data_IF_275955048075
#
_entry.id   IF_275955048075
#
_cell.length_a   1.000
_cell.length_b   1.000
_cell.length_c   1.000
_cell.angle_alpha   90.00
_cell.angle_beta   90.00
_cell.angle_gamma   90.00
#
_symmetry.space_group_name_H-M   'P 1'
#
loop_
_entity.id
_entity.type
_entity.pdbx_description
1 polymer ?
#
# COMPACT_ATOMS: atom_id res chain seq x y z
N UNK A 1 -36.15 -67.95 42.32
CA UNK A 1 -36.10 -68.48 41.04
C UNK A 1 -37.30 -68.19 39.97
N UNK A 2 -37.03 -68.08 38.40
CA UNK A 2 -37.75 -67.51 37.40
C UNK A 2 -38.36 -65.87 37.32
N UNK A 3 -37.82 -65.31 36.31
CA UNK A 3 -38.68 -64.58 34.95
C UNK A 3 -38.94 -65.24 34.34
N UNK A 4 -40.01 -64.64 33.61
CA UNK A 4 -40.25 -63.84 32.60
C UNK A 4 -41.07 -63.12 31.99
N UNK A 5 -41.00 -61.73 31.56
CA UNK A 5 -41.45 -61.18 30.39
C UNK A 5 -43.40 -60.83 30.82
N UNK A 6 -43.46 -59.48 30.50
CA UNK A 6 -42.99 -58.11 29.61
C UNK A 6 -44.27 -57.48 29.61
N UNK A 7 -44.54 -56.25 29.68
CA UNK A 7 -45.14 -55.05 29.33
C UNK A 7 -44.45 -53.97 28.95
N UNK A 8 -44.79 -53.20 27.84
CA UNK A 8 -43.94 -52.55 27.16
C UNK A 8 -44.17 -51.11 27.32
N UNK A 9 -43.59 -49.90 27.15
CA UNK A 9 -43.96 -48.46 27.56
C UNK A 9 -42.79 -47.71 27.07
N UNK A 10 -42.70 -47.82 26.18
CA UNK A 10 -41.24 -46.50 25.52
C UNK A 10 -41.79 -45.20 25.59
N UNK A 11 -41.10 -45.00 26.64
CA UNK A 11 -40.50 -43.03 26.33
C UNK A 11 -40.00 -42.53 26.08
N UNK A 12 -40.42 -42.20 24.68
CA UNK A 12 -39.86 -41.24 23.58
C UNK A 12 -38.85 -39.97 24.19
N UNK A 13 -37.91 -40.07 24.09
CA UNK A 13 -36.89 -39.12 24.49
C UNK A 13 -36.90 -38.08 22.83
N UNK A 14 -37.85 -37.38 23.06
CA UNK A 14 -37.86 -35.73 21.92
C UNK A 14 -36.42 -35.18 22.20
N UNK A 15 -35.48 -35.75 21.82
CA UNK A 15 -34.23 -34.55 21.49
C UNK A 15 -34.92 -33.37 20.76
N UNK A 16 -34.82 -32.29 21.03
CA UNK A 16 -34.55 -31.12 20.38
C UNK A 16 -33.41 -30.97 19.80
N UNK A 17 -33.11 -31.57 18.48
CA UNK A 17 -32.03 -31.22 17.57
C UNK A 17 -32.52 -28.94 17.59
N UNK A 18 -31.88 -29.08 18.48
CA UNK A 18 -31.63 -27.41 18.29
C UNK A 18 -30.78 -27.23 16.84
N UNK A 19 -31.29 -26.86 15.34
CA UNK A 19 -30.59 -26.42 14.43
C UNK A 19 -30.28 -24.94 15.23
N UNK A 20 -29.17 -24.70 15.87
CA UNK A 20 -28.34 -23.50 16.33
C UNK A 20 -27.95 -23.15 14.72
N UNK A 21 -28.38 -22.46 14.41
CA UNK A 21 -28.16 -21.30 13.23
C UNK A 21 -26.86 -21.03 13.76
N UNK A 22 -25.47 -21.03 12.96
CA UNK A 22 -24.41 -20.54 13.99
C UNK A 22 -24.25 -18.84 13.41
N UNK A 23 -24.42 -18.04 14.85
CA UNK A 23 -24.65 -16.76 14.85
C UNK A 23 -23.83 -15.82 13.85
N UNK A 24 -24.24 -14.84 13.21
CA UNK A 24 -23.62 -14.09 11.90
C UNK A 24 -21.93 -13.94 12.47
N UNK A 25 -21.10 -14.28 11.98
CA UNK A 25 -19.59 -13.84 12.49
C UNK A 25 -20.35 -12.68 12.50
N UNK A 26 -19.47 -11.22 13.49
CA UNK A 26 -19.52 -10.03 13.22
C UNK A 26 -19.28 -10.08 11.47
N UNK A 27 -20.22 -8.77 11.10
CA UNK A 27 -19.35 -8.55 9.72
C UNK A 27 -18.37 -7.19 10.15
N UNK A 28 -17.88 -7.59 11.02
CA UNK A 28 -16.52 -6.78 11.05
C UNK A 28 -15.41 -7.69 11.60
N UNK A 29 -14.48 -7.81 11.31
CA UNK A 29 -13.21 -8.61 11.58
C UNK A 29 -11.71 -7.08 11.20
N UNK A 30 -11.28 -7.82 12.63
CA UNK A 30 -10.01 -6.94 12.77
C UNK A 30 -8.59 -7.83 12.81
N UNK A 31 -7.22 -7.76 11.80
CA UNK A 31 -5.96 -8.71 11.96
C UNK A 31 -5.29 -7.54 11.98
N UNK A 32 -4.21 -7.56 13.01
CA UNK A 32 -2.97 -6.98 13.16
C UNK A 32 -1.87 -6.94 11.82
N UNK A 33 -1.30 -5.98 11.75
CA UNK A 33 -0.32 -6.31 10.88
C UNK A 33 0.93 -5.57 11.25
N UNK A 34 2.32 -6.07 11.03
CA UNK A 34 3.62 -5.49 11.40
C UNK A 34 4.01 -5.41 10.51
N UNK A 35 4.10 -3.17 10.18
CA UNK A 35 4.81 -2.89 9.42
C UNK A 35 6.40 -2.45 9.56
N UNK A 36 7.16 -2.25 8.49
CA UNK A 36 8.17 -1.81 9.19
C UNK A 36 8.44 0.05 8.43
N UNK A 37 8.90 0.79 9.07
CA UNK A 37 8.96 2.33 8.99
C UNK A 37 10.24 2.80 8.47
N UNK A 38 10.24 3.03 7.61
CA UNK A 38 11.64 3.94 7.07
C UNK A 38 11.49 5.02 6.71
N UNK A 39 12.92 5.76 7.48
CA UNK A 39 13.30 7.17 7.18
C UNK A 39 14.88 7.40 7.02
N UNK A 40 14.98 8.22 6.06
CA UNK A 40 15.88 8.49 5.26
C UNK A 40 16.07 10.33 5.53
N UNK A 41 17.53 10.51 5.97
CA UNK A 41 17.35 11.71 5.83
C UNK A 41 18.26 12.42 5.09
N UNK A 42 18.00 13.75 4.70
CA UNK A 42 18.37 14.47 3.34
C UNK A 42 19.47 14.92 4.01
N UNK A 43 20.45 15.04 3.26
CA UNK A 43 21.74 16.46 3.24
C UNK A 43 20.87 17.71 2.72
N UNK A 44 20.21 17.79 2.11
CA UNK A 44 19.71 19.38 1.70
C UNK A 44 18.67 19.70 2.29
N UNK A 45 18.26 21.32 1.82
CA UNK A 45 16.92 21.70 2.27
C UNK A 45 16.13 21.09 2.11
N UNK A 46 15.11 21.57 2.63
CA UNK A 46 13.95 21.15 2.41
C UNK A 46 13.53 21.26 0.94
N UNK A 47 13.56 22.46 0.26
CA UNK A 47 13.33 23.32 -0.90
C UNK A 47 14.04 22.41 -2.27
N UNK A 48 15.29 22.45 -2.00
CA UNK A 48 16.17 21.76 -3.05
C UNK A 48 15.79 19.79 -2.42
N UNK A 49 15.45 19.32 -1.58
CA UNK A 49 15.10 17.87 -1.79
C UNK A 49 13.96 17.93 -2.44
N UNK A 50 13.06 18.47 -2.32
CA UNK A 50 11.61 18.50 -2.81
C UNK A 50 11.59 18.93 -4.48
N UNK A 51 12.05 20.09 -4.74
CA UNK A 51 12.61 20.06 -6.35
C UNK A 51 13.22 19.31 -6.85
N UNK A 52 14.55 18.05 -6.24
CA UNK A 52 14.83 16.78 -7.05
C UNK A 52 13.89 16.12 -6.53
N UNK A 53 12.99 15.48 -5.66
CA UNK A 53 11.91 14.45 -5.77
C UNK A 53 10.98 14.93 -6.96
N UNK A 54 10.47 16.20 -6.87
CA UNK A 54 9.51 16.10 -8.08
C UNK A 54 10.43 16.31 -9.40
N UNK A 55 11.25 16.62 -9.47
CA UNK A 55 12.04 16.95 -10.88
C UNK A 55 12.33 15.51 -11.13
N UNK A 56 12.25 14.32 -10.34
CA UNK A 56 12.83 12.90 -10.86
C UNK A 56 11.71 12.21 -11.35
N UNK A 57 10.56 12.21 -10.63
CA UNK A 57 9.30 11.55 -10.77
C UNK A 57 8.29 12.55 -11.62
N UNK A 58 7.78 12.24 -12.83
CA UNK A 58 7.07 12.77 -13.29
C UNK A 58 5.56 12.85 -12.91
N UNK A 59 4.59 13.12 -13.14
CA UNK A 59 2.99 13.09 -13.22
C UNK A 59 2.71 12.34 -14.03
N UNK A 60 1.77 10.99 -12.99
CA UNK A 60 1.19 9.93 -14.10
C UNK A 60 0.39 10.19 -15.38
N UNK A 61 1.14 9.53 -16.31
CA UNK A 61 -0.10 9.36 -17.55
C UNK A 61 -1.50 8.55 -17.47
N UNK A 62 -2.27 9.53 -17.43
CA UNK A 62 -3.33 7.95 -17.15
C UNK A 62 -4.55 8.03 -18.75
N UNK A 63 -3.84 7.96 -19.97
CA UNK A 63 -3.78 7.38 -20.88
C UNK A 63 -4.45 5.82 -21.02
N UNK A 64 -4.04 5.45 -20.17
CA UNK A 64 -4.38 3.74 -20.10
C UNK A 64 -5.53 3.51 -19.65
N UNK A 65 -6.35 4.41 -18.83
CA UNK A 65 -7.90 4.60 -18.31
C UNK A 65 -8.50 4.14 -19.57
N UNK A 66 -8.59 5.06 -20.44
CA UNK A 66 -9.47 5.48 -21.44
C UNK A 66 -9.31 3.59 -22.25
N UNK A 67 -8.37 3.00 -22.36
CA UNK A 67 -8.20 1.46 -22.84
C UNK A 67 -9.02 0.71 -21.91
N UNK A 68 -8.50 0.78 -20.79
CA UNK A 68 -9.03 -0.23 -19.50
C UNK A 68 -10.82 -0.25 -19.98
N UNK A 69 -10.91 1.44 -19.86
CA UNK A 69 -12.58 1.21 -20.26
C UNK A 69 -13.26 0.86 -21.51
N UNK A 70 -12.34 1.01 -22.61
CA UNK A 70 -13.07 0.42 -23.93
C UNK A 70 -12.61 -1.32 -23.93
N UNK A 71 -12.35 -1.57 -22.84
CA UNK A 71 -12.08 -3.65 -23.09
C UNK A 71 -10.77 -3.58 -23.31
N UNK A 72 -9.63 -2.99 -24.18
CA UNK A 72 -8.78 -3.46 -24.82
C UNK A 72 -7.14 -3.43 -23.87
N UNK A 73 -7.52 -4.79 -23.25
CA UNK A 73 -6.43 -4.90 -21.89
C UNK A 73 -5.13 -5.09 -22.81
N UNK A 74 -4.68 -5.22 -24.30
CA UNK A 74 -3.60 -5.48 -24.51
C UNK A 74 -2.90 -4.28 -24.95
N UNK A 75 -3.74 -3.21 -25.26
CA UNK A 75 -2.87 -1.85 -25.11
C UNK A 75 -2.77 -1.26 -23.84
N UNK A 76 -3.99 -1.35 -23.32
CA UNK A 76 -3.44 -1.21 -21.48
C UNK A 76 -2.48 -1.74 -21.04
N UNK A 77 -2.13 -2.83 -21.02
CA UNK A 77 -0.59 -3.12 -20.83
C UNK A 77 0.57 -2.82 -20.98
N UNK A 78 0.38 -2.38 -22.81
CA UNK A 78 1.60 -1.68 -23.15
C UNK A 78 1.49 -0.38 -22.84
N UNK A 79 0.79 0.38 -22.59
CA UNK A 79 0.71 1.66 -22.12
C UNK A 79 1.45 1.72 -20.58
N UNK A 80 0.60 0.69 -19.69
CA UNK A 80 1.56 0.65 -18.49
C UNK A 80 2.60 0.49 -18.40
N UNK A 81 3.76 -0.35 -19.21
CA UNK A 81 5.16 -1.09 -19.87
C UNK A 81 5.97 0.22 -20.21
N UNK A 82 5.09 1.23 -20.83
CA UNK A 82 5.93 2.46 -21.37
C UNK A 82 5.76 3.74 -20.56
N UNK A 83 5.33 3.54 -18.80
CA UNK A 83 5.15 4.45 -18.30
C UNK A 83 6.89 3.80 -17.24
N UNK A 84 7.26 5.47 -16.91
CA UNK A 84 8.54 5.48 -15.85
C UNK A 84 8.37 4.50 -14.83
N UNK A 85 9.41 4.12 -14.35
CA UNK A 85 9.34 3.52 -13.07
C UNK A 85 8.70 3.22 -12.01
N UNK A 86 8.83 4.73 -11.46
CA UNK A 86 7.72 5.46 -10.67
C UNK A 86 7.51 6.64 -11.42
N UNK A 87 5.59 7.30 -10.93
CA UNK A 87 5.35 8.49 -11.30
C UNK A 87 4.80 8.71 -10.09
N UNK A 88 4.33 10.26 -9.97
CA UNK A 88 3.90 10.55 -9.02
C UNK A 88 1.87 10.48 -9.43
N UNK A 89 1.67 9.71 -8.57
CA UNK A 89 -0.57 9.58 -8.76
C UNK A 89 -1.07 10.91 -8.44
N UNK A 90 -0.46 11.87 -7.82
CA UNK A 90 -1.32 13.13 -7.35
C UNK A 90 -0.06 14.07 -7.08
N UNK A 91 -0.93 15.28 -8.62
CA UNK A 91 -0.29 16.52 -8.66
C UNK A 91 -1.37 17.84 -8.57
N UNK A 92 -1.19 18.75 -8.19
CA UNK A 92 0.01 18.57 -6.68
C UNK A 92 0.21 18.18 -5.27
N UNK A 93 0.66 17.34 -4.95
CA UNK A 93 1.28 16.67 -3.64
C UNK A 93 0.37 17.21 -3.04
N UNK A 94 0.05 16.53 -1.77
CA UNK A 94 -0.93 17.30 -0.71
C UNK A 94 -0.07 17.21 0.61
N UNK A 95 -0.30 19.18 0.65
CA UNK A 95 0.63 19.76 1.88
C UNK A 95 -0.20 19.57 3.00
N UNK A 96 0.28 18.81 4.11
CA UNK A 96 -0.03 18.49 5.22
C UNK A 96 0.39 19.46 6.13
N UNK A 97 1.96 19.83 5.72
CA UNK A 97 1.96 21.43 6.50
C UNK A 97 1.25 22.43 6.74
N UNK A 98 0.44 22.61 5.51
CA UNK A 98 -0.15 23.87 5.57
C UNK A 98 -1.73 23.88 6.00
N UNK A 99 -1.89 22.43 6.80
CA UNK A 99 -3.22 22.31 7.53
C UNK A 99 -3.13 22.77 8.89
N UNK A 100 -2.06 22.80 9.64
CA UNK A 100 -1.81 23.51 11.45
C UNK A 100 -2.46 25.01 10.89
N UNK A 101 -2.34 25.89 9.72
CA UNK A 101 -2.80 27.11 10.23
C UNK A 101 -3.88 27.27 10.80
N UNK A 102 -5.27 26.14 10.25
CA UNK A 102 -6.54 26.19 10.97
C UNK A 102 -6.40 26.13 12.38
N UNK A 103 -5.20 25.83 13.01
CA UNK A 103 -4.97 25.51 14.70
C UNK A 103 -4.35 27.12 15.13
N UNK A 104 -4.11 28.46 14.05
CA UNK A 104 -3.15 29.33 14.15
C UNK A 104 -1.79 28.82 14.79
N UNK A 105 -1.67 28.10 13.97
CA UNK A 105 -0.04 27.84 14.07
C UNK A 105 0.74 27.83 12.78
N UNK A 106 2.55 28.40 12.65
CA UNK A 106 2.46 28.81 11.35
C UNK A 106 2.85 27.44 10.61
N UNK A 107 2.96 27.67 9.14
CA UNK A 107 3.11 26.53 8.33
C UNK A 107 4.05 25.63 8.50
N UNK A 108 4.45 24.74 8.45
CA UNK A 108 5.16 23.40 8.73
C UNK A 108 5.63 22.97 7.39
N UNK A 109 6.69 22.55 7.32
CA UNK A 109 7.50 21.56 5.97
C UNK A 109 6.84 20.59 5.98
N UNK A 110 5.90 19.68 5.39
CA UNK A 110 5.32 18.58 5.44
C UNK A 110 4.54 18.61 4.25
N UNK A 111 4.85 17.63 3.39
CA UNK A 111 4.31 17.39 2.09
C UNK A 111 4.31 15.77 1.39
N UNK A 112 3.39 15.32 1.27
CA UNK A 112 2.67 14.15 1.08
C UNK A 112 2.23 13.74 -0.68
N UNK A 113 3.61 12.43 -0.95
CA UNK A 113 3.61 12.30 -2.54
C UNK A 113 2.68 10.69 -2.18
N UNK A 114 2.22 10.62 -3.60
CA UNK A 114 1.79 9.28 -3.67
C UNK A 114 2.31 8.55 -5.30
N UNK A 115 3.67 7.84 -4.56
CA UNK A 115 4.59 7.46 -5.40
C UNK A 115 4.01 5.80 -5.83
N UNK A 116 4.35 5.45 -7.63
CA UNK A 116 4.21 3.93 -8.12
C UNK A 116 4.09 4.08 -9.21
N UNK A 117 3.55 2.94 -9.91
CA UNK A 117 3.19 2.28 -10.93
C UNK A 117 2.25 1.55 -11.24
N UNK A 118 1.57 1.99 -12.45
CA UNK A 118 0.54 1.16 -12.19
C UNK A 118 0.25 -0.22 -12.96
N UNK A 119 1.49 -0.75 -13.53
CA UNK A 119 2.23 -1.86 -13.76
C UNK A 119 2.28 -3.07 -12.57
N UNK A 120 3.31 -2.41 -11.80
CA UNK A 120 3.61 -2.97 -10.50
C UNK A 120 2.18 -2.49 -9.84
N UNK A 121 1.39 -2.01 -9.56
CA UNK A 121 0.25 -2.15 -8.88
C UNK A 121 -0.45 -3.28 -9.45
N UNK A 122 -0.81 -3.59 -10.69
CA UNK A 122 -1.32 -4.32 -11.42
C UNK A 122 -1.39 -5.66 -11.00
N UNK A 123 0.43 -6.37 -10.91
CA UNK A 123 0.85 -7.55 -10.29
C UNK A 123 -0.18 -7.64 -8.63
N UNK A 124 0.27 -6.74 -8.23
CA UNK A 124 -0.24 -7.25 -6.68
C UNK A 124 -2.30 -7.34 -6.55
N UNK A 125 -2.58 -6.59 -7.20
CA UNK A 125 -3.90 -6.41 -7.49
C UNK A 125 -4.84 -7.83 -7.72
N UNK A 126 -3.53 -8.23 -9.08
CA UNK A 126 -4.09 -9.51 -9.72
C UNK A 126 -3.90 -11.05 -9.15
N UNK A 127 -3.24 -10.74 -7.40
CA UNK A 127 -2.82 -11.97 -6.98
C UNK A 127 -3.98 -11.48 -5.56
N UNK A 128 -3.81 -10.29 -5.05
CA UNK A 128 -4.27 -9.78 -3.93
C UNK A 128 -5.73 -8.58 -4.22
N UNK A 129 -6.45 -8.76 -3.94
CA UNK A 129 -7.51 -7.43 -4.34
C UNK A 129 -7.00 -6.15 -2.81
N UNK A 130 -7.21 -7.02 -1.85
CA UNK A 130 -6.64 -6.04 -0.86
C UNK A 130 -5.26 -5.38 -0.89
N UNK A 131 -4.78 -5.42 -1.33
CA UNK A 131 -3.19 -5.47 -2.03
C UNK A 131 -3.91 -3.50 -2.33
N UNK A 132 -4.66 -3.40 -2.68
CA UNK A 132 -5.20 -1.81 -2.79
C UNK A 132 -5.34 -1.21 -2.06
N UNK A 133 -5.13 -1.22 -0.99
CA UNK A 133 -5.13 -0.59 0.03
C UNK A 133 -3.89 0.15 0.67
N UNK A 134 -2.93 -0.24 -0.64
CA UNK A 134 -1.33 0.05 0.41
C UNK A 134 -0.97 0.45 -1.50
N UNK A 135 -1.42 0.80 -2.56
CA UNK A 135 -0.85 1.02 -4.21
C UNK A 135 -1.52 2.77 -4.48
N UNK A 136 -0.98 3.43 -4.72
CA UNK A 136 0.48 3.65 -4.59
C UNK A 136 1.07 3.75 -3.60
N UNK A 137 2.57 3.82 -3.33
CA UNK A 137 3.19 3.62 -1.85
C UNK A 137 2.56 5.29 -1.43
N UNK A 138 2.97 6.16 -0.16
CA UNK A 138 2.50 7.54 0.43
C UNK A 138 4.00 7.62 1.27
N UNK A 139 4.69 8.72 0.32
CA UNK A 139 5.75 9.25 0.94
C UNK A 139 5.68 10.14 1.44
N UNK A 140 6.01 10.60 2.66
CA UNK A 140 6.07 11.85 3.23
C UNK A 140 7.24 12.45 3.17
N UNK A 141 7.68 13.95 3.07
CA UNK A 141 8.76 14.86 2.73
C UNK A 141 8.66 15.38 3.98
N UNK A 142 8.92 16.15 4.97
CA UNK A 142 9.19 16.90 6.25
C UNK A 142 10.25 17.25 6.69
N UNK A 143 10.06 18.40 7.51
CA UNK A 143 11.41 18.96 8.66
C UNK A 143 10.74 18.93 10.01
N UNK A 144 11.44 17.88 10.24
CA UNK A 144 11.20 17.76 11.79
C UNK A 144 11.88 19.65 12.78
N UNK A 145 11.44 19.66 13.86
CA UNK A 145 12.56 20.62 14.85
C UNK A 145 13.76 20.44 14.55
N UNK A 146 14.34 21.49 14.58
CA UNK A 146 16.21 21.46 14.58
C UNK A 146 16.53 21.48 13.17
N UNK A 147 15.46 21.27 12.34
CA UNK A 147 15.53 21.71 10.66
C UNK A 147 15.97 20.29 10.01
N UNK A 148 15.98 19.15 10.83
CA UNK A 148 16.31 18.04 9.71
C UNK A 148 15.05 17.49 9.18
N UNK A 149 15.42 17.29 8.07
CA UNK A 149 14.86 16.85 6.74
C UNK A 149 14.70 15.45 6.14
N UNK A 150 13.66 15.19 6.16
CA UNK A 150 13.60 13.40 6.22
C UNK A 150 12.28 12.92 4.99
N UNK A 151 12.40 11.99 4.62
CA UNK A 151 11.64 11.11 3.59
C UNK A 151 11.27 10.11 4.88
N UNK A 152 9.80 10.02 5.10
CA UNK A 152 9.41 8.83 5.76
C UNK A 152 8.26 7.95 4.51
N UNK A 153 8.14 6.50 4.90
CA UNK A 153 7.13 5.74 4.10
C UNK A 153 7.34 3.78 4.89
N UNK A 154 6.28 3.54 5.11
CA UNK A 154 6.02 2.48 5.18
C UNK A 154 6.71 1.49 3.82
N UNK A 155 7.38 0.74 4.55
CA UNK A 155 8.30 -0.27 3.37
C UNK A 155 7.29 -1.31 2.72
N UNK A 156 7.05 -1.30 1.37
CA UNK A 156 6.35 -2.65 0.59
C UNK A 156 6.77 -3.66 0.92
N UNK A 157 7.38 -4.01 1.38
CA UNK A 157 7.75 -5.63 1.67
C UNK A 157 7.25 -5.90 2.78
N UNK A 158 7.31 -4.89 4.31
CA UNK A 158 6.33 -5.09 4.95
C UNK A 158 5.10 -5.25 4.81
N UNK A 159 4.48 -4.15 3.83
CA UNK A 159 3.13 -4.05 3.75
C UNK A 159 2.68 -5.24 2.58
N UNK A 160 3.42 -5.46 1.70
CA UNK A 160 2.71 -6.46 0.58
C UNK A 160 3.29 -7.92 1.83
N UNK A 161 3.93 -8.05 2.11
CA UNK A 161 4.43 -9.03 2.82
C UNK A 161 3.46 -9.65 4.41
N UNK A 162 2.48 -9.02 4.13
CA UNK A 162 1.93 -8.90 5.62
C UNK A 162 0.44 -9.67 4.74
N UNK A 163 0.30 -10.46 3.77
CA UNK A 163 -0.43 -10.97 2.65
C UNK A 163 -0.06 -12.70 3.37
N UNK A 164 0.78 -12.71 3.47
CA UNK A 164 1.72 -13.98 2.80
C UNK A 164 2.25 -14.87 1.85
N UNK A 165 1.91 -13.63 0.54
CA UNK A 165 1.92 -14.47 -0.12
C UNK A 165 3.45 -13.67 -1.29
N UNK A 166 4.30 -14.98 -1.51
CA UNK A 166 5.73 -14.88 -2.10
C UNK A 166 5.81 -14.17 -3.36
N UNK A 167 4.83 -14.22 -4.05
CA UNK A 167 4.77 -13.57 -5.29
C UNK A 167 4.60 -11.89 -5.09
N UNK A 168 3.68 -11.61 -3.84
CA UNK A 168 3.78 -10.16 -3.70
C UNK A 168 5.16 -9.39 -2.79
N UNK A 169 5.58 -10.36 -2.42
CA UNK A 169 6.86 -9.92 -1.62
C UNK A 169 8.15 -9.54 -3.23
N UNK A 170 7.64 -10.57 -3.48
CA UNK A 170 9.26 -10.56 -4.98
C UNK A 170 9.00 -9.11 -5.97
N UNK A 171 7.62 -8.96 -5.72
CA UNK A 171 7.13 -7.53 -6.76
C UNK A 171 7.38 -6.11 -6.05
N UNK A 172 7.07 -6.49 -4.35
CA UNK A 172 7.39 -5.27 -3.40
C UNK A 172 8.50 -4.79 -3.36
N UNK A 173 9.90 -5.93 -3.19
CA UNK A 173 11.29 -6.11 -3.28
C UNK A 173 12.02 -4.80 -4.18
N UNK A 174 11.46 -5.14 -5.55
CA UNK A 174 11.65 -4.45 -6.64
C UNK A 174 11.12 -2.93 -6.50
N UNK A 175 9.92 -2.84 -6.03
CA UNK A 175 9.53 -1.43 -5.79
C UNK A 175 10.02 -0.68 -4.64
N UNK A 176 9.84 -1.37 -3.59
CA UNK A 176 11.01 -0.72 -2.31
C UNK A 176 12.46 -0.31 -2.96
N UNK A 177 13.21 -1.09 -3.72
CA UNK A 177 14.94 -0.71 -4.11
C UNK A 177 14.48 0.64 -4.62
N UNK A 178 13.37 0.80 -5.77
CA UNK A 178 13.16 1.74 -6.70
C UNK A 178 12.48 2.91 -5.92
N UNK A 179 12.30 2.78 -4.62
CA UNK A 179 11.56 4.12 -3.38
C UNK A 179 12.78 4.68 -2.28
N UNK A 180 13.71 3.39 -2.29
CA UNK A 180 15.04 3.61 -1.75
C UNK A 180 15.86 4.53 -2.35
N UNK A 181 16.09 4.14 -3.37
CA UNK A 181 17.33 4.66 -4.71
C UNK A 181 16.45 6.46 -4.92
N UNK A 182 15.31 6.46 -5.11
CA UNK A 182 14.50 7.58 -5.53
C UNK A 182 14.90 8.34 -4.30
N UNK A 183 14.99 8.09 -3.01
CA UNK A 183 14.51 8.91 -1.58
C UNK A 183 16.39 9.40 -1.69
N UNK A 184 17.17 8.54 -1.56
CA UNK A 184 18.60 8.75 -1.40
C UNK A 184 18.97 10.05 -2.43
N UNK A 185 18.61 9.98 -3.74
CA UNK A 185 19.00 10.58 -5.06
C UNK A 185 17.96 11.99 -4.72
N UNK A 186 17.39 11.91 -4.16
CA UNK A 186 16.32 13.37 -3.86
C UNK A 186 16.88 14.10 -2.74
N UNK A 187 17.45 13.42 -1.84
CA UNK A 187 17.97 13.66 -0.20
C UNK A 187 19.22 14.15 -0.60
N UNK A 188 20.33 13.78 -1.74
CA UNK A 188 21.45 14.36 -1.78
C UNK A 188 22.33 13.30 -1.36
N UNK A 189 22.24 12.15 -1.17
CA UNK A 189 23.08 10.48 -0.98
C UNK A 189 23.60 9.72 -2.34
N UNK A 190 24.57 8.89 -2.23
CA UNK A 190 25.34 8.05 -3.31
C UNK A 190 23.51 7.23 -3.58
N UNK A 191 23.27 7.42 -4.85
CA UNK A 191 21.83 6.64 -5.72
C UNK A 191 22.22 5.97 -6.83
N UNK A 192 21.60 4.92 -7.05
CA UNK A 192 21.71 4.30 -8.02
C UNK A 192 20.22 5.04 -9.40
N UNK A 193 19.73 6.07 -8.58
CA UNK A 193 18.66 6.23 -9.81
C UNK A 193 18.68 7.00 -10.33
N UNK A 194 18.67 6.20 -11.81
CA UNK A 194 18.80 6.86 -13.18
C UNK A 194 19.82 5.62 -14.09
N UNK A 195 19.78 4.00 -13.36
CA UNK A 195 20.06 3.19 -14.24
C UNK A 195 18.60 2.50 -14.39
N UNK A 196 18.19 2.47 -15.93
CA UNK A 196 17.07 1.44 -16.32
C UNK A 196 17.82 -0.15 -16.12
N UNK A 197 16.93 -0.60 -15.36
CA UNK A 197 15.42 -0.52 -15.78
C UNK A 197 14.96 -1.96 -14.13
N UNK A 198 13.28 -1.69 -13.89
CA UNK A 198 13.04 -2.35 -13.22
C UNK A 198 12.31 -3.45 -14.21
N UNK A 199 12.10 -4.76 -14.08
CA UNK A 199 11.50 -5.41 -15.10
C UNK A 199 9.80 -5.49 -15.12
#
# INVERSE_FOLDING_TARGET
>A
MRLPQTLFNAMVCLAAITTATPEPKSPISDRPIRLTHRTILSSRSFNATRTALEGAIPPLNTTFSALLAAGNAAAALEAFKALPALNNFIVPARNFGALVIVWNEPAKRAVQYEIGNPYTASKFVRFQLGASLYAPIRVSLFEEPEGVVQFAFDTPTSMFGSFGDKRLKETAEALEEGLNELCLFAGGWPSKWLLPALP
#
